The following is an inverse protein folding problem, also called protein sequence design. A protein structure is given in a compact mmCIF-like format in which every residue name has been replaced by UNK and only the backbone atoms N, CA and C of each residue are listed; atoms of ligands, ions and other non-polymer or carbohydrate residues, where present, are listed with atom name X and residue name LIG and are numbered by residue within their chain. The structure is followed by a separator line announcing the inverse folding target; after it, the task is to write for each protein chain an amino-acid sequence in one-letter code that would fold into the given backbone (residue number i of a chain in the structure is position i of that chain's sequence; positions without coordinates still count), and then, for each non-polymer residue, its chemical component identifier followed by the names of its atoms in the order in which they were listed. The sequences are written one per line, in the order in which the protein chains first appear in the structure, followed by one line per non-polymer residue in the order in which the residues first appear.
data_IF_751423133765
#
_entry.id   IF_751423133765
#
_cell.length_a   1.000
_cell.length_b   1.000
_cell.length_c   1.000
_cell.angle_alpha   90.00
_cell.angle_beta   90.00
_cell.angle_gamma   90.00
#
_symmetry.space_group_name_H-M   'P 1'
#
loop_
_entity.id
_entity.type
_entity.pdbx_description
1 polymer ?
#
# COMPACT_ATOMS: atom_id res chain seq x y z
N UNK A 1 -9.23 1.10 -15.70
CA UNK A 1 -10.49 1.08 -14.48
C UNK A 1 -9.77 -0.39 -14.14
N UNK A 2 -9.12 -1.05 -13.80
CA UNK A 2 -8.78 -2.30 -13.56
C UNK A 2 -7.24 -2.03 -12.16
N UNK A 3 -6.45 -0.79 -12.32
CA UNK A 3 -5.84 -0.36 -11.42
C UNK A 3 -6.35 1.15 -10.61
N UNK A 4 -6.11 -0.11 -9.11
CA UNK A 4 -5.67 1.29 -8.20
C UNK A 4 -4.24 1.57 -7.80
N UNK A 5 -3.99 2.59 -7.56
CA UNK A 5 -2.51 3.20 -6.61
C UNK A 5 -2.58 3.75 -5.75
N UNK A 6 -1.51 3.59 -4.82
CA UNK A 6 -1.51 4.57 -3.73
C UNK A 6 -0.46 4.78 -3.95
N UNK A 7 -0.05 6.22 -3.66
CA UNK A 7 1.43 7.06 -3.97
C UNK A 7 2.12 7.09 -2.51
N UNK A 8 2.89 6.92 -2.59
CA UNK A 8 4.13 7.23 -1.96
C UNK A 8 3.87 8.37 -0.68
N UNK A 9 3.37 9.36 -0.91
CA UNK A 9 2.87 10.23 -0.01
C UNK A 9 1.20 9.70 0.37
N UNK A 10 0.65 9.05 -0.21
CA UNK A 10 -0.98 8.77 -0.24
C UNK A 10 -1.48 10.04 -1.21
N UNK A 11 -0.68 11.08 -1.68
CA UNK A 11 -1.46 12.18 -2.51
C UNK A 11 -2.66 12.60 -2.67
N UNK A 12 -3.49 12.59 -1.08
CA UNK A 12 -4.88 13.09 -1.22
C UNK A 12 -4.60 14.38 -1.52
N UNK A 13 -6.27 14.78 -1.91
CA UNK A 13 -6.37 16.27 -2.27
C UNK A 13 -6.63 17.00 -1.17
N UNK A 14 -6.02 18.07 -0.57
CA UNK A 14 -6.00 18.58 0.72
C UNK A 14 -7.26 19.71 0.50
N UNK A 15 -8.06 20.23 -0.30
CA UNK A 15 -9.35 21.03 -0.68
C UNK A 15 -10.45 19.45 -0.77
N UNK A 16 -10.59 18.65 -0.12
CA UNK A 16 -11.36 17.59 -0.27
C UNK A 16 -11.61 16.84 0.92
N UNK A 17 -12.57 16.38 1.72
CA UNK A 17 -12.38 16.07 2.59
C UNK A 17 -12.61 14.09 2.50
N UNK A 18 -12.23 13.35 3.50
CA UNK A 18 -12.00 11.87 3.04
C UNK A 18 -12.95 11.51 2.41
N UNK A 19 -14.28 11.19 2.86
CA UNK A 19 -15.44 10.94 1.92
C UNK A 19 -14.99 11.30 0.28
N UNK A 20 -15.19 12.34 -0.16
CA UNK A 20 -14.61 12.93 -1.36
C UNK A 20 -13.25 12.71 -1.98
N UNK A 21 -12.50 12.36 -1.33
CA UNK A 21 -10.82 11.59 -1.50
C UNK A 21 -11.23 10.16 -1.84
N UNK A 22 -12.06 9.42 -1.25
CA UNK A 22 -12.46 8.22 -1.86
C UNK A 22 -13.29 7.84 -3.01
N UNK A 23 -14.13 8.95 -2.72
CA UNK A 23 -15.33 8.94 -3.98
C UNK A 23 -14.73 9.20 -5.13
N UNK A 24 -13.42 10.38 -5.38
CA UNK A 24 -13.06 10.46 -6.71
C UNK A 24 -12.47 9.75 -7.57
N UNK A 25 -12.43 8.59 -7.53
CA UNK A 25 -12.38 7.58 -8.59
C UNK A 25 -13.62 7.18 -9.16
N UNK A 26 -14.23 7.17 -8.17
CA UNK A 26 -15.86 6.67 -8.64
C UNK A 26 -16.29 7.65 -9.75
N UNK A 27 -15.91 9.18 -9.18
CA UNK A 27 -16.84 10.12 -10.14
C UNK A 27 -16.02 10.42 -11.32
N UNK A 28 -14.37 9.86 -11.54
CA UNK A 28 -14.13 10.12 -13.17
C UNK A 28 -14.40 9.48 -13.46
N UNK A 29 -14.55 7.32 -13.15
CA UNK A 29 -14.21 6.66 -14.29
C UNK A 29 -15.27 5.86 -14.43
N UNK A 30 -17.22 6.10 -13.49
CA UNK A 30 -18.12 5.33 -13.18
C UNK A 30 -19.23 6.58 -13.77
N UNK A 31 -20.40 6.20 -14.15
CA UNK A 31 -21.60 6.92 -14.00
C UNK A 31 -22.77 6.02 -13.08
N UNK A 32 -22.36 5.37 -11.69
CA UNK A 32 -22.62 4.91 -10.67
C UNK A 32 -23.20 6.03 -9.94
N UNK A 33 -24.64 5.71 -9.68
CA UNK A 33 -25.86 6.91 -9.14
C UNK A 33 -24.66 6.99 -7.80
N UNK A 34 -24.95 8.53 -7.37
CA UNK A 34 -24.59 8.94 -6.00
C UNK A 34 -24.84 8.46 -4.39
N UNK A 35 -25.91 7.18 -4.22
CA UNK A 35 -26.16 6.67 -3.61
C UNK A 35 -25.04 5.32 -3.22
N UNK A 36 -25.02 4.53 -4.28
CA UNK A 36 -24.28 3.38 -4.61
C UNK A 36 -22.69 4.28 -4.22
N UNK A 37 -22.29 5.29 -4.65
CA UNK A 37 -20.80 5.77 -4.51
C UNK A 37 -20.47 5.77 -3.02
N UNK A 38 -21.71 6.47 -2.32
CA UNK A 38 -21.59 6.79 -0.81
C UNK A 38 -21.37 4.92 -0.39
N UNK A 39 -22.10 4.49 -0.77
CA UNK A 39 -22.10 2.98 0.31
C UNK A 39 -20.87 2.53 -0.23
N UNK A 40 -20.22 2.35 -1.52
CA UNK A 40 -18.72 1.97 -1.73
C UNK A 40 -17.81 2.79 -0.97
N UNK A 41 -17.79 3.96 -0.72
CA UNK A 41 -16.88 4.89 0.00
C UNK A 41 -16.65 4.34 1.38
N UNK A 42 -18.29 4.50 2.02
CA UNK A 42 -18.41 3.62 3.57
C UNK A 42 -17.37 2.22 3.61
N UNK A 43 -18.02 1.63 2.69
CA UNK A 43 -17.05 0.29 2.71
C UNK A 43 -15.61 0.19 2.78
N UNK A 44 -15.58 0.60 1.64
CA UNK A 44 -13.78 1.12 1.82
C UNK A 44 -13.14 1.38 2.63
N UNK A 45 -13.91 2.60 3.56
CA UNK A 45 -13.26 3.21 4.79
C UNK A 45 -13.13 1.76 5.88
N UNK A 46 -14.69 1.63 5.84
CA UNK A 46 -14.70 0.50 6.96
C UNK A 46 -13.61 -0.77 7.05
N UNK A 47 -13.08 -0.83 5.57
CA UNK A 47 -12.24 -2.35 5.12
C UNK A 47 -10.55 -1.55 5.98
N UNK A 48 -10.40 -0.45 5.68
CA UNK A 48 -9.01 0.04 6.39
C UNK A 48 -9.27 0.79 7.27
N UNK A 49 -10.37 -0.01 8.39
CA UNK A 49 -10.94 0.36 9.81
C UNK A 49 -10.73 1.84 10.14
N UNK A 50 -11.32 2.68 9.55
CA UNK A 50 -11.37 4.12 9.46
C UNK A 50 -13.03 4.41 9.22
N UNK A 51 -14.11 4.51 10.62
CA UNK A 51 -15.36 4.69 10.67
C UNK A 51 -15.64 6.26 10.92
N UNK A 52 -16.07 6.92 10.76
CA UNK A 52 -17.23 8.21 10.77
C UNK A 52 -16.28 9.28 10.65
N UNK A 53 -15.37 8.59 9.49
CA UNK A 53 -13.89 10.18 8.93
C UNK A 53 -14.62 10.75 8.43
N UNK A 54 -15.24 10.49 7.56
CA UNK A 54 -15.74 10.82 6.22
C UNK A 54 -15.63 12.34 5.87
N UNK A 55 -16.36 13.26 6.71
CA UNK A 55 -16.26 14.72 6.86
C UNK A 55 -14.20 15.40 7.53
N UNK A 56 -13.57 14.40 7.87
CA UNK A 56 -12.70 14.92 7.96
C UNK A 56 -12.03 15.57 7.18
N UNK A 57 -10.81 16.70 7.34
CA UNK A 57 -9.69 16.99 6.28
C UNK A 57 -8.71 16.27 6.72
N UNK A 58 -7.72 15.93 5.45
CA UNK A 58 -6.49 15.19 5.82
C UNK A 58 -5.82 16.13 6.20
N UNK A 59 -5.66 17.42 6.66
CA UNK A 59 -4.64 18.26 7.89
C UNK A 59 -5.14 17.60 9.34
N UNK A 60 -6.21 16.88 9.49
CA UNK A 60 -6.87 16.74 10.99
C UNK A 60 -6.23 15.08 10.88
N UNK A 61 -5.85 14.82 9.79
CA UNK A 61 -5.80 12.51 10.05
C UNK A 61 -3.75 12.81 10.18
N UNK A 62 -3.96 11.75 11.14
CA UNK A 62 -2.35 11.08 11.80
C UNK A 62 -1.48 10.48 10.04
N UNK A 63 -0.70 10.38 9.83
CA UNK A 63 0.53 9.69 8.71
C UNK A 63 -0.33 8.27 8.32
N UNK A 64 -0.63 7.42 9.61
CA UNK A 64 -1.07 6.13 8.91
C UNK A 64 -2.61 6.03 8.93
N UNK A 65 -3.43 7.12 9.05
CA UNK A 65 -4.53 7.62 8.52
C UNK A 65 -4.75 7.59 6.61
N UNK A 66 -3.89 8.95 6.62
CA UNK A 66 -3.57 9.42 5.58
C UNK A 66 -3.51 8.01 4.21
N UNK A 67 -2.60 7.57 4.60
CA UNK A 67 -2.13 5.92 3.92
C UNK A 67 -3.13 5.04 3.64
N UNK A 68 -4.29 4.84 5.34
CA UNK A 68 -5.32 3.98 4.92
C UNK A 68 -6.34 4.77 3.90
N UNK A 69 -6.95 5.98 3.81
CA UNK A 69 -7.45 6.57 3.21
C UNK A 69 -6.76 6.49 1.74
N UNK A 70 -5.60 6.67 1.44
CA UNK A 70 -5.02 6.66 -0.26
C UNK A 70 -5.43 5.18 -0.29
N UNK A 71 -5.33 4.05 0.39
CA UNK A 71 -5.36 2.49 0.40
C UNK A 71 -7.18 2.32 0.16
N UNK A 72 -8.15 2.82 0.49
CA UNK A 72 -8.98 3.01 0.81
C UNK A 72 -9.79 3.38 -0.95
N UNK A 73 -9.06 4.25 -1.19
CA UNK A 73 -9.22 5.32 -2.61
C UNK A 73 -9.04 4.27 -3.45
N UNK A 74 -7.72 3.70 -3.49
CA UNK A 74 -7.18 2.69 -4.50
C UNK A 74 -8.35 1.75 -4.54
N UNK A 75 -8.70 0.86 -3.59
CA UNK A 75 -9.59 0.06 -4.32
C UNK A 75 -11.23 0.29 -4.47
N UNK A 76 -11.97 1.73 -4.23
CA UNK A 76 -13.06 1.83 -4.13
C UNK A 76 -13.83 1.27 -5.56
N UNK A 77 -13.07 1.46 -6.64
CA UNK A 77 -13.31 1.15 -8.22
C UNK A 77 -13.62 -0.75 -8.40
N UNK A 78 -13.04 -1.22 -6.97
CA UNK A 78 -13.26 -2.77 -7.61
C UNK A 78 -11.94 -3.13 -8.29
N UNK A 79 -10.85 -2.61 -8.23
CA UNK A 79 -9.83 -2.84 -8.85
C UNK A 79 -9.09 -3.94 -8.91
N UNK A 80 -8.64 -4.22 -9.99
CA UNK A 80 -7.47 -6.29 -9.73
C UNK A 80 -6.97 -6.29 -9.54
N UNK A 81 -5.86 -5.28 -10.04
CA UNK A 81 -4.23 -5.01 -9.60
C UNK A 81 -4.25 -3.78 -8.47
N UNK A 82 -3.49 -3.58 -7.48
CA UNK A 82 -3.19 -2.99 -6.13
C UNK A 82 -1.43 -2.50 -6.62
N UNK A 83 -1.20 -1.36 -6.69
CA UNK A 83 0.11 -0.32 -7.07
C UNK A 83 0.36 0.21 -5.50
N UNK A 84 0.93 -0.57 -4.46
CA UNK A 84 1.61 0.26 -3.71
C UNK A 84 3.40 1.10 -3.78
N UNK A 85 2.87 2.22 -4.05
CA UNK A 85 4.67 3.01 -4.45
C UNK A 85 4.99 3.66 -2.38
N UNK A 86 5.98 2.69 -1.80
CA UNK A 86 6.09 3.21 -0.55
C UNK A 86 5.48 3.14 0.43
N UNK A 87 4.43 2.02 1.02
CA UNK A 87 2.97 2.46 1.65
C UNK A 87 3.32 2.89 2.69
N UNK A 88 5.17 2.52 3.17
CA UNK A 88 5.31 2.28 4.75
C UNK A 88 6.15 3.84 4.71
N UNK A 89 6.36 4.63 4.00
CA UNK A 89 7.53 5.66 4.04
C UNK A 89 6.79 6.83 4.98
N UNK A 90 7.28 7.79 6.10
CA UNK A 90 7.01 8.02 6.88
C UNK A 90 6.43 7.99 7.85
N UNK A 91 6.27 6.17 8.03
CA UNK A 91 5.65 6.07 9.23
C UNK A 91 6.52 5.26 10.31
N UNK A 92 5.95 5.38 11.42
CA UNK A 92 6.69 4.56 12.78
C UNK A 92 6.56 2.82 12.49
N UNK A 93 7.49 2.46 13.12
CA UNK A 93 7.23 0.96 12.93
C UNK A 93 6.01 0.36 13.12
N UNK A 94 5.64 0.46 14.43
CA UNK A 94 4.35 -0.29 14.54
C UNK A 94 3.13 -0.16 13.72
N UNK A 95 3.42 1.55 13.10
CA UNK A 95 2.39 1.59 12.16
C UNK A 95 2.30 1.04 10.76
N UNK A 96 4.02 0.99 10.55
CA UNK A 96 4.31 0.65 9.43
C UNK A 96 3.91 -0.79 8.87
N UNK A 97 4.09 -1.98 10.06
CA UNK A 97 3.55 -3.41 9.84
C UNK A 97 2.10 -3.12 10.03
N UNK A 98 1.42 -2.09 10.81
CA UNK A 98 -0.08 -2.64 10.17
C UNK A 98 -0.80 -1.68 9.09
N UNK A 99 0.00 -1.35 8.38
CA UNK A 99 -0.10 -0.96 6.86
C UNK A 99 0.11 -2.23 6.19
N UNK A 100 1.47 -2.67 6.53
CA UNK A 100 1.74 -3.97 5.74
C UNK A 100 0.43 -5.14 5.89
N UNK A 101 0.66 -5.30 7.02
CA UNK A 101 -0.76 -6.51 7.35
C UNK A 101 -1.68 -6.33 6.39
N UNK A 102 -2.58 -5.04 6.75
CA UNK A 102 -3.77 -4.55 6.02
C UNK A 102 -3.51 -4.45 4.29
N UNK A 103 -2.79 -4.30 3.97
CA UNK A 103 -2.15 -4.31 2.48
C UNK A 103 -2.45 -6.00 1.88
N UNK A 104 -1.57 -7.05 3.17
CA UNK A 104 -2.10 -8.52 2.72
C UNK A 104 -3.26 -9.04 3.08
N UNK A 105 -4.02 -8.57 4.05
CA UNK A 105 -5.00 -9.20 4.34
C UNK A 105 -6.24 -8.71 3.46
N UNK A 106 -6.40 -7.03 2.73
CA UNK A 106 -7.11 -6.62 1.71
C UNK A 106 -6.75 -7.39 0.16
N UNK A 107 -5.35 -8.11 -0.08
CA UNK A 107 -5.16 -8.62 -1.31
C UNK A 107 -5.60 -9.83 -1.30
N UNK A 108 -6.17 -10.44 0.23
CA UNK A 108 -6.88 -11.82 -0.12
C UNK A 108 -8.27 -11.84 0.14
N UNK A 109 -8.50 -10.73 0.77
CA UNK A 109 -9.88 -10.55 0.95
C UNK A 109 -10.81 -10.39 -0.60
N UNK A 110 -10.17 -9.40 -1.47
CA UNK A 110 -10.96 -8.99 -2.35
C UNK A 110 -10.14 -9.29 -3.79
N UNK A 111 -9.29 -10.51 -3.60
CA UNK A 111 -8.65 -11.13 -4.44
C UNK A 111 -8.05 -10.42 -5.49
N UNK A 112 -7.16 -9.45 -4.91
CA UNK A 112 -6.46 -8.63 -6.34
C UNK A 112 -5.25 -8.74 -6.46
N UNK A 113 -4.39 -8.69 -7.47
CA UNK A 113 -2.95 -8.70 -7.29
C UNK A 113 -2.33 -7.69 -6.91
N UNK A 114 -1.55 -7.97 -5.67
CA UNK A 114 -0.88 -6.48 -5.52
C UNK A 114 1.17 -6.38 -5.48
N UNK A 115 1.45 -5.24 -5.87
CA UNK A 115 2.35 -4.91 -6.52
C UNK A 115 2.85 -4.08 -5.63
N UNK A 116 3.86 -4.25 -4.49
CA UNK A 116 4.78 -3.17 -3.29
C UNK A 116 5.75 -3.00 -3.98
N UNK A 117 6.17 -1.85 -4.23
CA UNK A 117 7.05 -0.92 -4.43
C UNK A 117 7.98 -0.39 -2.99
N UNK A 118 8.94 -1.10 -2.68
CA UNK A 118 9.60 -0.55 -1.27
C UNK A 118 11.05 -1.02 -1.04
N UNK A 119 12.08 0.19 -0.25
CA UNK A 119 13.12 -0.34 -0.17
C UNK A 119 13.32 -0.64 1.58
N UNK A 120 11.77 -1.29 2.56
CA UNK A 120 11.87 -1.52 3.40
C UNK A 120 12.13 -2.64 3.36
N UNK A 121 13.39 -3.62 4.01
CA UNK A 121 13.52 -4.70 3.82
C UNK A 121 12.32 -6.05 4.93
N UNK A 122 12.02 -5.13 6.02
CA UNK A 122 11.23 -5.82 6.65
C UNK A 122 9.58 -6.18 6.11
N UNK A 123 9.10 -5.08 5.51
CA UNK A 123 7.81 -5.22 4.67
C UNK A 123 8.23 -6.07 3.40
N UNK A 124 9.39 -6.10 2.97
CA UNK A 124 9.66 -7.53 1.85
C UNK A 124 9.80 -8.85 2.28
N UNK A 125 10.04 -9.14 3.43
CA UNK A 125 10.60 -10.11 4.23
C UNK A 125 8.77 -10.86 4.87
N UNK A 126 8.38 -10.16 5.12
CA UNK A 126 6.94 -10.32 6.23
C UNK A 126 5.90 -10.57 5.06
N UNK A 127 5.78 -9.58 4.30
CA UNK A 127 4.73 -9.79 2.88
C UNK A 127 4.61 -10.02 1.75
N UNK A 128 6.22 -10.42 1.20
CA UNK A 128 6.84 -10.38 -0.42
C UNK A 128 6.46 -12.26 -0.81
N UNK A 129 5.51 -12.35 -1.25
CA UNK A 129 5.49 -13.63 -1.65
C UNK A 129 6.26 -13.81 -3.23
N UNK A 130 6.68 -13.26 -3.86
CA UNK A 130 7.21 -12.99 -5.35
C UNK A 130 8.36 -11.49 -5.19
N UNK A 131 9.51 -11.65 -5.27
CA UNK A 131 9.98 -10.56 -4.88
C UNK A 131 10.94 -10.58 -6.08
N UNK A 132 10.78 -8.82 -6.61
CA UNK A 132 12.08 -8.84 -8.01
C UNK A 132 12.71 -7.39 -7.17
N UNK A 133 14.33 -7.86 -7.52
CA UNK A 133 15.17 -6.92 -6.97
C UNK A 133 15.53 -6.37 -8.41
N UNK A 134 15.58 -4.89 -8.40
CA UNK A 134 16.14 -4.19 -9.48
C UNK A 134 17.00 -3.00 -9.18
N UNK A 135 18.31 -3.01 -10.09
CA UNK A 135 19.56 -2.27 -9.59
C UNK A 135 19.69 -1.92 -11.16
N UNK A 136 20.16 -0.43 -11.26
CA UNK A 136 20.52 0.25 -12.44
C UNK A 136 20.04 -0.27 -13.51
N UNK A 137 18.20 0.09 -13.09
CA UNK A 137 17.44 -0.13 -14.22
C UNK A 137 16.84 -1.67 -14.62
N UNK A 138 17.80 -2.48 -14.38
CA UNK A 138 17.52 -3.60 -14.60
C UNK A 138 17.33 -5.13 -13.77
N UNK A 139 16.53 -5.76 -14.49
CA UNK A 139 16.06 -6.93 -12.86
C UNK A 139 17.24 -7.90 -12.44
N UNK A 140 17.96 -7.72 -11.56
CA UNK A 140 19.15 -8.29 -10.77
C UNK A 140 18.99 -10.00 -10.43
N UNK A 141 17.51 -9.57 -10.01
CA UNK A 141 17.23 -10.97 -9.31
C UNK A 141 15.67 -11.26 -8.91
N UNK A 142 15.15 -12.51 -9.06
CA UNK A 142 13.69 -12.34 -8.29
C UNK A 142 13.56 -13.97 -7.49
N UNK A 143 12.52 -14.05 -6.80
CA UNK A 143 12.72 -15.52 -5.98
C UNK A 143 11.32 -14.93 -4.99
N UNK A 144 11.79 -15.52 -3.38
CA UNK A 144 10.46 -15.30 -2.43
C UNK A 144 11.32 -14.58 -1.29
N UNK A 145 10.74 -14.58 -0.05
CA UNK A 145 11.04 -14.14 0.97
C UNK A 145 12.23 -15.05 2.17
N UNK A 146 11.78 -16.50 1.59
CA UNK A 146 13.01 -17.03 2.24
C UNK A 146 14.27 -17.39 1.53
N UNK A 147 14.04 -17.39 0.47
CA UNK A 147 15.71 -17.61 -0.95
C UNK A 147 16.48 -16.00 -0.93
N UNK A 148 15.46 -14.63 -0.78
CA UNK A 148 16.39 -13.50 -0.94
C UNK A 148 17.37 -13.35 0.40
N UNK A 149 17.18 -14.00 1.52
CA UNK A 149 18.35 -14.04 2.59
C UNK A 149 19.65 -14.96 2.64
N UNK A 150 19.01 -15.88 1.41
CA UNK A 150 20.25 -16.54 1.12
C UNK A 150 20.86 -16.66 -0.15
N UNK A 151 20.62 -15.46 -0.51
CA UNK A 151 21.23 -15.09 -2.45
C UNK A 151 23.15 -14.48 -1.95
N UNK A 152 23.49 -14.85 -3.00
CA UNK A 152 25.20 -15.11 -2.84
C UNK A 152 25.51 -13.60 -3.70
N UNK A 153 24.11 -13.28 -4.87
CA UNK A 153 24.17 -11.57 -5.16
C UNK A 153 24.84 -10.42 -4.34
N UNK A 154 25.90 -9.88 -4.71
CA UNK A 154 26.91 -9.14 -4.17
C UNK A 154 25.70 -8.28 -3.49
N UNK A 155 24.87 -7.07 -4.59
CA UNK A 155 24.81 -6.01 -4.56
C UNK A 155 23.18 -6.28 -4.06
N UNK A 156 22.46 -7.10 -3.99
CA UNK A 156 21.52 -7.93 -3.15
C UNK A 156 21.83 -8.03 -1.93
N UNK A 157 23.13 -8.63 -1.54
CA UNK A 157 23.62 -8.79 -0.15
C UNK A 157 23.80 -7.70 0.40
N UNK A 158 24.20 -6.52 -0.21
CA UNK A 158 24.32 -5.08 0.30
C UNK A 158 23.25 -4.33 0.94
N UNK A 159 22.76 -4.51 -0.07
CA UNK A 159 21.32 -3.62 0.13
C UNK A 159 20.49 -4.48 1.19
N UNK A 160 20.47 -5.85 1.69
CA UNK A 160 19.34 -6.89 2.59
C UNK A 160 20.08 -6.69 3.74
N UNK A 161 21.71 -6.63 3.60
CA UNK A 161 21.77 -6.10 4.89
C UNK A 161 22.64 -5.01 5.16
N UNK A 162 22.24 -4.25 4.69
CA UNK A 162 22.55 -2.16 4.96
C UNK A 162 22.45 -1.95 6.40
N UNK A 163 20.71 -2.31 6.62
CA UNK A 163 20.93 -2.83 8.22
C UNK A 163 21.80 -3.56 9.19
N UNK A 164 22.16 -3.24 10.12
CA UNK A 164 23.04 -3.27 11.71
C UNK A 164 22.02 -4.78 12.10
N UNK A 165 20.89 -4.51 12.03
CA UNK A 165 19.85 -5.77 12.56
C UNK A 165 20.03 -6.66 11.65
N UNK A 166 19.54 -6.74 10.34
CA UNK A 166 19.47 -7.91 9.00
C UNK A 166 21.12 -8.28 9.38
N UNK A 167 22.16 -7.94 9.79
CA UNK A 167 23.29 -8.44 9.85
C UNK A 167 23.75 -9.60 10.72
N UNK A 168 22.67 -9.44 11.90
CA UNK A 168 22.69 -10.60 12.98
C UNK A 168 21.79 -11.47 12.48
N UNK A 169 21.35 -11.73 11.53
CA UNK A 169 20.00 -12.67 11.40
C UNK A 169 21.13 -13.79 10.56
N UNK A 170 22.31 -12.88 9.64
CA UNK A 170 22.85 -13.66 8.88
C UNK A 170 23.59 -14.83 9.76
#
# INVERSE_FOLDING_TARGET
REIGMLFQGSALFDSKNVGENVKFPLDILTETPEKEKLEKVNHCLELVGLNKVNQKMPSELSGGMKKRVGIARAIVNDSKYLFCDEPNSGLDPLTAIKIDDLILELTQKLKTTTIVVTHDMNSVVEIGEYIMFLHEGKKLWEGNNKKILKTNIKELNEFVFSNKLMKKIK
#
